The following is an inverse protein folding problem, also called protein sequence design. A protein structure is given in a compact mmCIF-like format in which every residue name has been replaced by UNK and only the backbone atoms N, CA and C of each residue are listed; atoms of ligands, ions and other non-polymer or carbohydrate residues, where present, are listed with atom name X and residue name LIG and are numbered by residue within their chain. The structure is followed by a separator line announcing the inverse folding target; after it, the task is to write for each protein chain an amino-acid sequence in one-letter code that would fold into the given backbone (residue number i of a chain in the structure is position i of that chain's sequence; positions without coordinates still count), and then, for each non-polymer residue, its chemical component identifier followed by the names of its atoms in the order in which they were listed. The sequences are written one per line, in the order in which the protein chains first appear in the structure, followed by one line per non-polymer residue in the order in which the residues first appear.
data_IF_884538876366
#
_entry.id   IF_884538876366
#
_cell.length_a   1.000
_cell.length_b   1.000
_cell.length_c   1.000
_cell.angle_alpha   90.00
_cell.angle_beta   90.00
_cell.angle_gamma   90.00
#
_symmetry.space_group_name_H-M   'P 1'
#
loop_
_entity.id
_entity.type
_entity.pdbx_description
1 polymer ?
#
# COMPACT_ATOMS: atom_id res chain seq x y z
N UNK A 1 -24.43 -16.91 3.07
CA UNK A 1 -24.07 -15.14 3.73
C UNK A 1 -23.49 -14.56 2.53
N UNK A 2 -24.99 -13.68 1.85
CA UNK A 2 -24.20 -12.70 1.16
C UNK A 2 -23.75 -11.57 2.04
N UNK A 3 -22.25 -11.26 1.87
CA UNK A 3 -21.45 -10.08 2.82
C UNK A 3 -21.92 -8.72 1.96
N UNK A 4 -23.52 -8.23 2.05
CA UNK A 4 -23.89 -7.27 1.23
C UNK A 4 -22.75 -5.65 1.97
N UNK A 5 -21.52 -5.67 1.63
CA UNK A 5 -21.12 -4.63 2.45
C UNK A 5 -21.67 -3.00 1.78
N UNK A 6 -22.43 -2.08 2.80
CA UNK A 6 -23.25 -1.25 2.16
C UNK A 6 -21.45 0.18 2.09
N UNK A 7 -21.39 0.61 0.97
CA UNK A 7 -20.40 1.83 0.02
C UNK A 7 -21.07 1.95 -1.50
N UNK A 8 -21.45 2.80 -2.20
CA UNK A 8 -22.05 1.97 -3.19
C UNK A 8 -21.07 2.04 -4.96
N UNK A 9 -20.90 1.43 -4.95
CA UNK A 9 -20.72 0.75 -6.05
C UNK A 9 -21.53 0.75 -7.14
N UNK A 10 -20.54 1.74 -7.75
CA UNK A 10 -21.85 1.91 -9.27
C UNK A 10 -21.89 0.57 -10.19
N UNK A 11 -23.24 0.27 -10.80
CA UNK A 11 -23.62 -0.43 -11.60
C UNK A 11 -22.94 -0.17 -12.80
N UNK A 12 -22.68 -1.41 -13.41
CA UNK A 12 -21.74 -1.17 -14.85
C UNK A 12 -22.96 -0.11 -15.77
N UNK A 13 -23.81 0.14 -15.47
CA UNK A 13 -25.11 0.78 -16.51
C UNK A 13 -25.17 2.34 -15.86
N UNK A 14 -24.78 2.60 -14.45
CA UNK A 14 -24.41 3.95 -13.88
C UNK A 14 -23.23 4.75 -14.49
N UNK A 15 -22.10 3.34 -14.40
CA UNK A 15 -20.87 4.00 -14.70
C UNK A 15 -20.87 4.49 -16.35
N UNK A 16 -21.63 3.21 -17.43
CA UNK A 16 -21.80 4.01 -18.54
C UNK A 16 -22.59 5.14 -18.88
N UNK A 17 -23.94 5.34 -18.09
CA UNK A 17 -24.83 6.95 -18.07
C UNK A 17 -23.57 7.84 -17.75
N UNK A 18 -22.67 7.97 -16.79
CA UNK A 18 -21.50 9.36 -16.29
C UNK A 18 -21.05 8.83 -17.68
N UNK A 19 -20.30 7.78 -18.18
CA UNK A 19 -19.31 7.98 -19.45
C UNK A 19 -19.70 8.53 -20.49
N UNK A 20 -21.40 8.22 -20.85
CA UNK A 20 -22.24 9.24 -21.55
C UNK A 20 -22.46 10.69 -21.67
N UNK A 21 -22.86 10.61 -20.62
CA UNK A 21 -22.44 12.39 -20.01
C UNK A 21 -20.81 13.17 -20.22
N UNK A 22 -20.10 12.44 -19.78
CA UNK A 22 -18.72 12.86 -19.62
C UNK A 22 -18.25 13.03 -21.30
N UNK A 23 -18.75 12.04 -22.06
CA UNK A 23 -18.53 12.44 -23.65
C UNK A 23 -19.49 13.63 -24.27
N UNK A 24 -20.66 13.73 -23.85
CA UNK A 24 -21.25 14.93 -24.29
C UNK A 24 -20.93 16.25 -23.58
N UNK A 25 -20.21 15.87 -23.01
CA UNK A 25 -19.61 17.30 -22.16
C UNK A 25 -20.84 18.16 -20.88
N UNK A 26 -21.99 17.05 -20.71
CA UNK A 26 -23.11 17.37 -19.39
C UNK A 26 -22.84 16.63 -18.15
N UNK A 27 -22.20 16.11 -18.09
CA UNK A 27 -21.59 15.58 -16.85
C UNK A 27 -21.90 16.63 -15.46
N UNK A 28 -22.35 16.54 -14.70
CA UNK A 28 -22.49 17.46 -13.49
C UNK A 28 -21.00 17.49 -12.75
N UNK A 29 -20.92 18.38 -11.52
CA UNK A 29 -19.93 18.01 -11.01
C UNK A 29 -19.88 17.07 -9.55
N UNK A 30 -21.12 16.33 -9.31
CA UNK A 30 -21.73 15.16 -8.37
C UNK A 30 -21.27 13.79 -9.47
N UNK A 31 -21.50 14.14 -10.58
CA UNK A 31 -21.44 12.78 -11.44
C UNK A 31 -19.64 12.36 -11.75
N UNK A 32 -18.96 13.38 -11.71
CA UNK A 32 -17.50 13.67 -11.53
C UNK A 32 -16.70 12.91 -10.70
N UNK A 33 -17.96 13.49 -9.45
CA UNK A 33 -17.47 13.22 -7.88
C UNK A 33 -17.34 11.29 -7.47
N UNK A 34 -18.91 11.22 -7.97
CA UNK A 34 -19.08 9.50 -8.11
C UNK A 34 -18.47 8.76 -8.76
N UNK A 35 -18.03 9.37 -10.01
CA UNK A 35 -16.86 8.43 -10.80
C UNK A 35 -15.60 8.34 -10.12
N UNK A 36 -14.69 9.13 -10.03
CA UNK A 36 -13.77 9.31 -8.69
C UNK A 36 -13.43 8.70 -7.80
N UNK A 37 -14.95 8.30 -7.59
CA UNK A 37 -15.05 7.47 -5.69
C UNK A 37 -14.98 6.07 -6.66
N UNK A 38 -15.84 5.82 -7.30
CA UNK A 38 -16.35 4.55 -8.25
C UNK A 38 -14.32 4.24 -8.19
N UNK A 39 -13.95 4.61 -9.45
CA UNK A 39 -12.85 4.54 -10.40
C UNK A 39 -11.13 4.03 -8.84
N UNK A 40 -11.54 4.89 -7.74
CA UNK A 40 -10.46 5.12 -6.91
C UNK A 40 -10.95 3.72 -6.00
N UNK A 41 -12.08 3.23 -5.74
CA UNK A 41 -12.57 2.17 -5.25
C UNK A 41 -12.19 0.67 -6.09
N UNK A 42 -11.56 1.12 -7.63
CA UNK A 42 -10.79 0.13 -8.60
C UNK A 42 -9.78 0.00 -8.74
N UNK A 43 -8.96 0.89 -7.50
CA UNK A 43 -7.33 0.84 -7.66
C UNK A 43 -7.23 2.12 -8.88
N UNK A 44 -7.85 2.83 -9.06
CA UNK A 44 -7.07 3.53 -10.46
C UNK A 44 -6.36 4.61 -9.48
N UNK A 45 -5.09 4.87 -10.12
CA UNK A 45 -4.22 6.16 -9.63
C UNK A 45 -5.00 7.59 -10.39
N UNK A 46 -4.62 8.63 -9.14
CA UNK A 46 -5.12 10.25 -9.65
C UNK A 46 -4.59 10.42 -10.75
N UNK A 47 -3.74 9.62 -11.48
CA UNK A 47 -3.45 10.56 -13.06
C UNK A 47 -4.43 9.88 -14.17
N UNK A 48 -4.59 8.22 -13.86
CA UNK A 48 -5.78 7.81 -14.46
C UNK A 48 -6.78 8.89 -14.79
N UNK A 49 -7.36 8.74 -13.04
CA UNK A 49 -8.62 9.88 -13.25
C UNK A 49 -8.74 10.87 -13.97
N UNK A 50 -7.91 11.49 -13.75
CA UNK A 50 -7.50 12.89 -14.19
C UNK A 50 -7.47 12.90 -15.80
N UNK A 51 -7.21 11.84 -16.57
CA UNK A 51 -6.62 11.41 -17.91
C UNK A 51 -7.98 10.98 -18.40
N UNK A 52 -8.70 10.66 -17.78
CA UNK A 52 -10.22 10.46 -18.54
C UNK A 52 -11.81 11.42 -18.12
N UNK A 53 -11.30 12.19 -17.00
CA UNK A 53 -11.94 12.95 -16.73
C UNK A 53 -11.44 14.59 -17.38
N UNK A 54 -10.45 14.31 -18.27
CA UNK A 54 -9.54 15.39 -18.95
C UNK A 54 -9.32 16.80 -17.89
N UNK A 55 -8.77 16.38 -16.62
CA UNK A 55 -8.32 17.72 -16.00
C UNK A 55 -7.24 17.06 -15.52
N UNK A 56 -6.52 18.00 -14.80
CA UNK A 56 -4.60 17.91 -14.52
C UNK A 56 -5.26 17.22 -13.06
N UNK A 57 -3.84 16.92 -12.76
CA UNK A 57 -3.50 15.83 -11.28
C UNK A 57 -3.82 16.76 -10.46
N UNK A 58 -3.59 18.25 -10.18
CA UNK A 58 -3.78 19.19 -9.55
C UNK A 58 -5.49 19.21 -9.26
N UNK A 59 -5.86 19.33 -10.32
CA UNK A 59 -7.66 19.55 -9.81
C UNK A 59 -8.03 18.17 -9.28
N UNK A 60 -7.89 17.03 -9.75
CA UNK A 60 -8.12 15.91 -8.70
C UNK A 60 -7.69 15.92 -7.07
N UNK A 61 -6.68 16.68 -6.82
CA UNK A 61 -6.10 16.86 -5.45
C UNK A 61 -7.11 18.21 -4.61
N UNK A 62 -7.22 19.12 -5.69
CA UNK A 62 -7.97 19.97 -4.69
C UNK A 62 -9.69 19.96 -4.78
N UNK A 63 -10.21 19.40 -5.98
CA UNK A 63 -11.83 19.49 -5.51
C UNK A 63 -11.98 18.18 -5.58
N UNK A 64 -11.04 16.69 -5.41
CA UNK A 64 -12.35 15.28 -5.13
C UNK A 64 -11.43 15.11 -4.30
N UNK A 65 -10.54 15.04 -3.69
CA UNK A 65 -9.33 14.28 -3.06
C UNK A 65 -10.41 14.04 -1.67
N UNK A 66 -11.77 14.34 -1.04
CA UNK A 66 -12.51 13.69 -0.21
C UNK A 66 -13.23 12.32 -0.76
N UNK A 67 -13.63 12.07 -2.01
CA UNK A 67 -14.20 11.41 -2.51
C UNK A 67 -13.40 10.04 -3.06
N UNK A 68 -11.88 10.49 -3.35
CA UNK A 68 -10.82 9.97 -3.69
C UNK A 68 -10.38 8.83 -2.55
N UNK A 69 -10.19 9.87 -1.52
CA UNK A 69 -9.96 8.91 -0.12
C UNK A 69 -10.27 7.79 0.22
N UNK A 70 -12.09 7.85 0.22
CA UNK A 70 -13.19 7.26 0.05
C UNK A 70 -13.06 6.27 -0.20
N UNK A 71 -12.99 6.50 -1.90
CA UNK A 71 -12.73 4.86 -2.95
C UNK A 71 -11.51 4.05 -2.31
N UNK A 72 -10.12 4.44 -2.19
CA UNK A 72 -9.24 4.26 -1.89
C UNK A 72 -9.50 3.26 -0.56
N UNK A 73 -9.78 4.00 0.52
CA UNK A 73 -10.63 3.22 1.91
C UNK A 73 -10.99 2.25 1.87
N UNK A 74 -12.13 2.17 0.61
CA UNK A 74 -12.58 0.73 0.29
C UNK A 74 -12.36 -0.22 -0.55
N UNK A 75 -11.27 0.61 -0.97
CA UNK A 75 -10.41 -0.59 -2.31
C UNK A 75 -9.88 -1.22 -0.83
N UNK A 76 -9.06 -0.41 -0.22
CA UNK A 76 -7.98 -1.08 0.85
C UNK A 76 -8.61 -2.37 1.89
N UNK A 77 -10.19 -1.87 2.32
CA UNK A 77 -11.26 -2.43 3.25
C UNK A 77 -11.42 -4.26 2.67
N UNK A 78 -11.19 -3.77 0.94
CA UNK A 78 -11.67 -4.93 0.21
C UNK A 78 -10.90 -6.00 -0.18
N UNK A 79 -9.32 -5.63 -0.34
CA UNK A 79 -8.45 -5.80 -0.42
C UNK A 79 -8.04 -7.03 0.62
N UNK A 80 -8.36 -6.46 2.10
CA UNK A 80 -7.98 -6.92 3.29
C UNK A 80 -9.17 -8.29 3.51
N UNK A 81 -10.15 -7.73 3.40
CA UNK A 81 -11.55 -8.80 3.06
C UNK A 81 -11.06 -10.53 2.21
N UNK A 82 -10.65 -9.83 0.63
CA UNK A 82 -10.45 -10.97 -0.36
C UNK A 82 -9.29 -11.54 0.58
N UNK A 83 -8.50 -11.09 1.14
CA UNK A 83 -7.14 -11.57 1.84
C UNK A 83 -7.50 -12.64 2.90
N UNK A 84 -8.37 -12.59 3.57
CA UNK A 84 -8.86 -13.21 4.90
C UNK A 84 -9.96 -14.20 4.58
N UNK A 85 -10.73 -14.26 3.20
CA UNK A 85 -11.57 -14.90 2.17
C UNK A 85 -10.67 -16.32 1.75
N UNK A 86 -9.92 -15.70 1.17
CA UNK A 86 -8.35 -16.91 0.25
C UNK A 86 -8.11 -17.90 1.79
N UNK A 87 -7.28 -16.41 2.64
CA UNK A 87 -7.14 -18.12 3.97
C UNK A 87 -8.29 -18.33 4.34
N UNK A 88 -9.30 -18.66 4.76
CA UNK A 88 -10.07 -19.21 5.46
C UNK A 88 -11.00 -20.58 4.19
N UNK A 89 -10.28 -20.05 2.73
CA UNK A 89 -10.70 -21.01 1.63
C UNK A 89 -12.14 -20.65 1.23
N UNK A 90 -12.96 -19.77 1.42
CA UNK A 90 -14.39 -19.52 1.42
C UNK A 90 -14.35 -18.72 0.07
N UNK A 91 -12.94 -18.31 -0.64
CA UNK A 91 -12.63 -17.93 -2.22
C UNK A 91 -11.64 -18.19 -2.76
N UNK A 92 -11.93 -18.84 -3.68
CA UNK A 92 -10.29 -18.91 -5.08
C UNK A 92 -9.62 -17.70 -4.95
N UNK A 93 -8.30 -17.49 -5.31
CA UNK A 93 -7.50 -16.36 -5.27
C UNK A 93 -5.82 -16.89 -5.48
N UNK A 94 -5.08 -16.13 -6.07
CA UNK A 94 -3.93 -16.31 -5.97
C UNK A 94 -3.16 -15.92 -5.06
N UNK A 95 -3.14 -16.60 -3.30
CA UNK A 95 -2.36 -16.11 -2.77
C UNK A 95 -1.36 -15.06 -2.82
N UNK A 96 0.10 -15.60 -3.62
CA UNK A 96 0.94 -14.87 -4.19
C UNK A 96 0.71 -13.30 -4.36
N UNK A 97 -0.35 -13.41 -5.14
CA UNK A 97 -0.81 -11.87 -6.03
C UNK A 97 -1.33 -11.20 -4.54
N UNK A 98 -2.11 -11.95 -4.07
CA UNK A 98 -3.05 -11.07 -2.86
C UNK A 98 -2.17 -10.23 -1.63
N UNK A 99 -0.87 -11.64 -1.25
CA UNK A 99 0.10 -10.88 -0.64
C UNK A 99 0.71 -9.96 -0.86
N UNK A 100 1.56 -9.61 -2.09
CA UNK A 100 2.13 -8.53 -3.16
C UNK A 100 1.17 -7.59 -2.73
N UNK A 101 -0.01 -7.37 -3.62
CA UNK A 101 -1.03 -6.25 -3.31
C UNK A 101 -0.97 -5.65 -2.04
N UNK A 102 -1.08 -6.47 -0.96
CA UNK A 102 -1.02 -6.24 0.35
C UNK A 102 -0.03 -5.70 1.26
N UNK A 103 1.20 -5.27 0.32
CA UNK A 103 2.54 -5.17 0.83
C UNK A 103 2.32 -4.05 -0.01
N UNK A 104 2.03 -3.71 -0.96
CA UNK A 104 2.44 -2.11 -2.09
C UNK A 104 0.56 -1.48 -1.26
N UNK A 105 -0.04 -1.88 -1.17
CA UNK A 105 -1.36 -0.99 -0.75
C UNK A 105 -1.34 -0.88 0.55
N UNK A 106 -1.62 -1.66 1.51
CA UNK A 106 -1.89 -2.04 2.48
C UNK A 106 -0.42 -1.86 4.00
N UNK A 107 0.28 -1.40 3.09
CA UNK A 107 1.64 -1.51 3.91
C UNK A 107 1.73 -2.25 4.85
N UNK A 108 1.61 -3.45 4.04
CA UNK A 108 1.77 -4.69 5.22
C UNK A 108 3.40 -5.21 4.88
N UNK A 109 4.33 -5.41 5.72
CA UNK A 109 5.74 -5.76 5.91
C UNK A 109 5.65 -7.25 6.59
N UNK A 110 6.70 -8.27 6.29
CA UNK A 110 7.05 -9.25 6.86
C UNK A 110 8.31 -8.80 7.62
N UNK A 111 8.63 -9.24 8.83
CA UNK A 111 9.46 -8.91 9.03
C UNK A 111 10.34 -10.27 9.57
N UNK A 112 11.25 -10.40 7.96
CA UNK A 112 11.94 -11.91 8.25
C UNK A 112 12.21 -12.19 9.85
N UNK A 113 11.94 -12.96 10.44
CA UNK A 113 13.16 -13.67 11.25
C UNK A 113 14.27 -14.50 10.83
N UNK A 114 15.50 -13.42 11.45
CA UNK A 114 16.49 -13.89 10.81
C UNK A 114 16.97 -15.19 12.09
N UNK A 115 16.63 -16.23 11.82
CA UNK A 115 17.14 -17.07 12.08
C UNK A 115 18.95 -17.27 12.26
N UNK A 116 19.88 -16.91 12.58
CA UNK A 116 21.15 -16.58 13.04
C UNK A 116 21.42 -18.45 13.76
N UNK A 117 21.41 -19.37 12.48
CA UNK A 117 22.06 -20.57 12.99
C UNK A 117 22.88 -19.95 14.13
N UNK A 118 22.71 -20.49 15.21
CA UNK A 118 24.29 -20.26 16.66
C UNK A 118 25.40 -20.73 15.77
N UNK A 119 25.78 -21.38 15.45
CA UNK A 119 27.05 -22.26 14.73
C UNK A 119 27.81 -21.17 14.22
N UNK A 120 26.44 -20.63 13.06
CA UNK A 120 27.29 -19.13 12.50
C UNK A 120 27.42 -18.27 13.26
N UNK A 121 27.18 -17.67 14.21
CA UNK A 121 27.59 -16.55 15.01
C UNK A 121 28.98 -16.78 16.10
N UNK A 122 28.55 -18.02 16.82
CA UNK A 122 29.76 -18.80 17.04
C UNK A 122 30.94 -18.88 16.33
N UNK A 123 30.79 -19.36 14.85
CA UNK A 123 32.11 -18.77 14.26
C UNK A 123 32.52 -17.76 13.79
N UNK A 124 31.92 -16.87 14.05
CA UNK A 124 31.97 -15.58 13.46
C UNK A 124 32.47 -14.89 14.54
N UNK A 125 31.86 -15.31 16.09
CA UNK A 125 32.75 -14.94 17.25
C UNK A 125 33.71 -14.76 17.36
N UNK A 126 34.48 -16.68 16.67
CA UNK A 126 35.50 -17.41 16.85
C UNK A 126 36.78 -16.94 16.45
N UNK A 127 36.17 -16.16 14.67
CA UNK A 127 37.30 -15.73 14.44
C UNK A 127 37.20 -14.33 14.17
N UNK A 128 36.35 -13.05 14.93
CA UNK A 128 36.93 -12.37 15.69
C UNK A 128 37.50 -12.01 16.63
N UNK A 129 37.67 -12.81 17.28
CA UNK A 129 38.63 -13.57 18.78
C UNK A 129 39.82 -13.72 18.25
N UNK A 130 40.15 -14.51 17.21
CA UNK A 130 41.64 -14.80 16.56
C UNK A 130 41.93 -13.65 15.70
N UNK A 131 41.23 -12.32 15.60
CA UNK A 131 41.89 -11.46 15.08
C UNK A 131 42.99 -10.62 16.11
N UNK A 132 43.96 -10.39 16.34
CA UNK A 132 44.91 -10.05 17.54
C UNK A 132 44.50 -8.40 16.92
N UNK A 133 43.28 -7.85 17.60
CA UNK A 133 42.67 -6.65 17.80
C UNK A 133 44.28 -6.02 18.25
N UNK A 134 44.82 -4.62 17.43
CA UNK A 134 46.59 -4.29 18.09
C UNK A 134 46.13 -3.68 18.93
N UNK A 135 46.83 -3.75 19.78
CA UNK A 135 47.06 -3.11 21.14
C UNK A 135 46.57 -1.79 21.12
N UNK A 136 45.57 -1.29 21.50
CA UNK A 136 45.60 0.25 21.71
C UNK A 136 46.85 0.77 22.03
N UNK A 137 47.49 2.20 21.32
CA UNK A 137 48.83 3.18 21.93
C UNK A 137 48.44 2.96 23.15
N UNK A 138 49.00 2.95 23.92
CA UNK A 138 48.96 3.18 25.59
C UNK A 138 48.25 4.45 25.65
N UNK A 139 47.63 4.81 26.44
CA UNK A 139 46.52 6.43 26.58
C UNK A 139 47.83 6.81 27.32
N UNK A 140 48.43 8.33 26.91
CA UNK A 140 49.57 8.78 27.28
C UNK A 140 49.01 9.81 28.88
N UNK A 141 49.80 8.65 30.03
CA UNK A 141 49.40 9.38 31.23
C UNK A 141 49.46 10.99 31.48
N UNK A 142 48.49 11.69 31.25
CA UNK A 142 48.53 12.94 31.76
C UNK A 142 48.92 12.77 32.78
N UNK A 143 50.41 13.21 32.84
CA UNK A 143 51.26 13.46 34.28
C UNK A 143 50.28 14.62 34.82
N UNK A 144 49.30 14.64 36.26
CA UNK A 144 49.10 15.86 36.65
C UNK A 144 50.08 16.24 37.58
N UNK A 145 51.18 17.33 37.18
CA UNK A 145 52.06 17.78 37.78
C UNK A 145 50.76 18.80 39.00
N UNK A 146 51.57 18.36 39.96
CA UNK A 146 51.08 19.16 41.04
C UNK A 146 51.86 20.64 41.23
#
# INVERSE_FOLDING_TARGET
MKITSASSKLSDEELNVIRKKLRSNTCTQEDKKRFVEDMSYHGCSWVEIASILGVTRQTIDDKYRDVLNIGQSHFKHDLRRFQLACANNTRVGNPAMLIWLGKQYLEQSETPQMEVKKDQFDEFIEWISRQKVPSLPPVPSKSIAS
#
